data_IF_964455884134
#
_entry.id   IF_964455884134
#
_cell.length_a   1.000
_cell.length_b   1.000
_cell.length_c   1.000
_cell.angle_alpha   90.00
_cell.angle_beta   90.00
_cell.angle_gamma   90.00
#
_symmetry.space_group_name_H-M   'P 1'
#
loop_
_entity.id
_entity.type
_entity.pdbx_description
1 polymer ?
#
# COMPACT_ATOMS: atom_id res chain seq x y z
N UNK A 1 11.91 -2.94 44.00
CA UNK A 1 11.32 -4.30 43.57
C UNK A 1 9.54 -3.40 43.60
N UNK A 2 9.53 -3.03 42.53
CA UNK A 2 7.81 -2.70 42.32
C UNK A 2 7.95 -3.37 40.90
N UNK A 3 7.03 -3.56 40.07
CA UNK A 3 5.86 -4.29 40.29
C UNK A 3 5.56 -4.91 38.62
N UNK A 4 4.77 -6.25 38.62
CA UNK A 4 4.09 -6.34 37.36
C UNK A 4 3.51 -5.63 36.48
N UNK A 5 3.50 -5.03 37.11
CA UNK A 5 2.67 -3.96 35.97
C UNK A 5 3.60 -3.42 34.82
N UNK A 6 5.42 -3.09 34.68
CA UNK A 6 5.45 -2.83 33.70
C UNK A 6 5.72 -3.97 32.83
N UNK A 7 5.74 -4.89 33.15
CA UNK A 7 5.63 -6.52 31.90
C UNK A 7 4.77 -6.52 31.13
N UNK A 8 3.27 -5.99 31.27
CA UNK A 8 1.89 -5.90 30.73
C UNK A 8 2.72 -5.22 29.32
N UNK A 9 3.11 -3.75 29.44
CA UNK A 9 2.85 -2.77 28.19
C UNK A 9 3.68 -3.62 26.62
N UNK A 10 4.46 -4.47 27.40
CA UNK A 10 5.47 -5.24 26.02
C UNK A 10 4.68 -5.91 25.02
N UNK A 11 3.18 -6.58 25.21
CA UNK A 11 2.83 -6.94 24.56
C UNK A 11 1.50 -6.41 23.68
N UNK A 12 1.49 -4.90 23.68
CA UNK A 12 1.27 -4.29 22.57
C UNK A 12 1.73 -3.69 21.41
N UNK A 13 3.52 -4.42 21.40
CA UNK A 13 4.08 -3.71 20.08
C UNK A 13 4.01 -5.12 19.23
N UNK A 14 2.95 -5.94 19.43
CA UNK A 14 2.78 -6.55 18.32
C UNK A 14 1.57 -5.84 17.53
N UNK A 15 1.57 -5.01 17.16
CA UNK A 15 1.19 -4.20 16.07
C UNK A 15 1.72 -4.70 14.62
N UNK A 16 1.45 -6.25 14.72
CA UNK A 16 1.78 -7.06 13.34
C UNK A 16 1.34 -6.41 12.77
N UNK A 17 2.15 -5.50 11.39
CA UNK A 17 2.19 -5.03 10.56
C UNK A 17 1.30 -6.37 9.03
N UNK A 18 0.13 -6.63 9.40
CA UNK A 18 -0.63 -7.70 8.65
C UNK A 18 -0.66 -6.65 7.88
N UNK A 19 0.22 -6.92 7.04
CA UNK A 19 0.00 -6.12 5.55
C UNK A 19 -0.85 -6.96 5.01
N UNK A 20 -2.30 -6.78 4.97
CA UNK A 20 -3.05 -8.15 4.54
C UNK A 20 -2.42 -8.93 3.22
N UNK A 21 -2.40 -10.35 3.75
CA UNK A 21 -1.80 -11.35 3.09
C UNK A 21 -2.42 -11.02 1.20
N UNK A 22 -3.73 -10.98 1.54
CA UNK A 22 -4.43 -10.64 0.08
C UNK A 22 -3.99 -9.53 -0.69
N UNK A 23 -3.71 -8.31 0.15
CA UNK A 23 -3.05 -7.22 -0.75
C UNK A 23 -1.35 -7.67 -0.80
N UNK A 24 -0.97 -8.06 -0.07
CA UNK A 24 0.66 -8.58 -0.66
C UNK A 24 0.33 -9.46 -2.43
N UNK A 25 -0.75 -10.31 -2.54
CA UNK A 25 -0.70 -10.99 -3.52
C UNK A 25 -1.49 -10.13 -4.24
N UNK A 26 -2.15 -9.07 -4.57
CA UNK A 26 -2.52 -8.43 -5.37
C UNK A 26 -1.58 -7.76 -6.16
N UNK A 27 -1.01 -7.25 -4.73
CA UNK A 27 0.45 -6.01 -5.46
C UNK A 27 1.41 -6.81 -6.37
N UNK A 28 1.16 -8.20 -6.04
CA UNK A 28 2.76 -8.98 -6.63
C UNK A 28 1.70 -9.04 -8.15
N UNK A 29 0.85 -9.83 -8.20
CA UNK A 29 0.24 -10.16 -9.24
C UNK A 29 -0.30 -8.69 -10.20
N UNK A 30 -0.40 -7.45 -9.55
CA UNK A 30 -0.39 -6.09 -10.57
C UNK A 30 1.20 -6.03 -11.07
N UNK A 31 2.49 -6.00 -10.10
CA UNK A 31 3.80 -6.00 -10.47
C UNK A 31 4.04 -6.41 -11.98
N UNK A 32 3.84 -8.02 -11.19
CA UNK A 32 4.25 -9.29 -12.33
C UNK A 32 3.44 -9.03 -13.93
N UNK A 33 2.69 -8.62 -13.62
CA UNK A 33 1.19 -7.77 -15.11
C UNK A 33 1.53 -6.64 -15.39
N UNK A 34 2.24 -5.42 -14.60
CA UNK A 34 2.20 -4.33 -15.59
C UNK A 34 3.76 -4.09 -15.57
N UNK A 35 4.90 -4.89 -14.76
CA UNK A 35 6.09 -4.90 -14.79
C UNK A 35 6.73 -3.63 -13.94
N UNK A 36 5.28 -3.15 -12.62
CA UNK A 36 6.14 -1.82 -12.33
C UNK A 36 6.21 -2.20 -10.58
N UNK A 37 6.77 -1.68 -10.08
CA UNK A 37 7.44 -1.40 -8.76
C UNK A 37 6.34 -1.93 -7.75
N UNK A 38 6.71 -2.52 -7.00
CA UNK A 38 5.75 -2.61 -5.78
C UNK A 38 4.74 -2.03 -5.09
N UNK A 39 5.39 -0.48 -4.79
CA UNK A 39 4.73 0.40 -4.44
C UNK A 39 4.03 1.40 -5.01
N UNK A 40 4.04 1.54 -6.74
CA UNK A 40 3.27 2.01 -7.39
C UNK A 40 1.87 0.65 -7.65
N UNK A 41 2.15 -0.49 -7.56
CA UNK A 41 0.75 -1.52 -7.32
C UNK A 41 0.02 -1.41 -6.70
N UNK A 42 0.71 -0.97 -5.19
CA UNK A 42 0.08 -0.88 -3.81
C UNK A 42 -0.57 0.36 -3.85
N UNK A 43 -0.01 1.86 -4.79
CA UNK A 43 -0.98 2.80 -4.85
C UNK A 43 -2.21 2.73 -5.67
N UNK A 44 -1.51 1.55 -6.66
CA UNK A 44 -2.59 1.48 -7.57
C UNK A 44 -3.78 0.96 -7.28
N UNK A 45 -3.42 -0.36 -6.48
CA UNK A 45 -4.69 -1.51 -5.78
C UNK A 45 -5.19 -0.44 -4.60
N UNK A 46 -4.42 0.82 -4.02
CA UNK A 46 -5.44 1.38 -2.67
C UNK A 46 -6.52 2.34 -3.84
N UNK A 47 -5.85 3.17 -4.58
CA UNK A 47 -6.91 3.60 -5.96
C UNK A 47 -7.90 3.18 -6.71
N UNK A 48 -8.21 2.02 -6.63
CA UNK A 48 -8.58 1.00 -6.85
C UNK A 48 -9.15 0.07 -6.42
N UNK A 49 -9.65 0.81 -4.77
CA UNK A 49 -9.93 -0.06 -3.86
C UNK A 49 -10.00 -1.55 -3.61
N UNK A 50 -8.76 -2.06 -3.75
CA UNK A 50 -8.01 -3.24 -4.14
C UNK A 50 -8.51 -4.14 -4.62
N UNK A 51 -8.54 -3.54 -6.14
CA UNK A 51 -9.56 -4.32 -7.59
C UNK A 51 -8.12 -4.54 -8.06
N UNK A 52 -7.43 -5.67 -8.78
CA UNK A 52 -6.18 -5.52 -9.39
C UNK A 52 -6.62 -5.23 -10.57
N UNK A 53 -7.73 -5.85 -11.36
CA UNK A 53 -7.50 -5.44 -13.00
C UNK A 53 -7.82 -3.75 -13.24
N UNK A 54 -8.61 -2.98 -12.10
CA UNK A 54 -8.80 -1.52 -12.06
C UNK A 54 -7.45 -1.07 -11.87
N UNK A 55 -6.50 -1.36 -11.38
CA UNK A 55 -5.06 -1.06 -10.83
C UNK A 55 -4.14 -1.45 -12.12
N UNK A 56 -4.01 -2.82 -12.86
CA UNK A 56 -3.51 -2.45 -13.81
C UNK A 56 -4.14 -1.82 -15.03
N UNK A 57 -5.00 -1.83 -15.33
CA UNK A 57 -5.78 -0.56 -16.14
C UNK A 57 -5.30 0.56 -16.19
N UNK A 58 -5.14 1.05 -15.11
CA UNK A 58 -4.86 2.69 -14.32
C UNK A 58 -3.72 2.90 -14.42
N UNK A 59 -2.36 1.51 -14.18
CA UNK A 59 -0.80 1.54 -14.16
C UNK A 59 -0.92 1.83 -15.75
N UNK A 60 -1.15 1.10 -16.57
CA UNK A 60 -1.11 1.09 -18.44
C UNK A 60 -1.53 2.76 -18.49
N UNK A 61 -2.52 2.86 -18.22
CA UNK A 61 -3.26 4.14 -18.96
C UNK A 61 -2.26 5.61 -17.64
N UNK A 62 -1.61 5.17 -16.56
CA UNK A 62 -0.80 5.93 -15.99
C UNK A 62 0.66 6.19 -17.32
N UNK A 63 0.99 4.81 -17.29
CA UNK A 63 2.37 5.66 -18.46
C UNK A 63 2.07 5.97 -19.66
N UNK A 64 1.31 6.43 -20.01
CA UNK A 64 0.56 6.81 -21.72
C UNK A 64 0.19 8.44 -20.92
N UNK A 65 0.24 8.83 -19.93
CA UNK A 65 -0.05 9.95 -19.50
C UNK A 65 0.14 10.40 -18.31
N UNK A 66 1.71 11.62 -18.54
CA UNK A 66 2.53 11.77 -17.38
C UNK A 66 1.52 12.60 -16.16
N UNK A 67 0.66 12.97 -16.28
CA UNK A 67 -0.46 14.03 -15.88
C UNK A 67 -0.72 13.95 -14.58
N UNK A 68 -1.05 12.63 -13.89
CA UNK A 68 -1.56 12.14 -12.82
C UNK A 68 -0.79 12.10 -11.46
N UNK A 69 0.45 12.37 -11.45
CA UNK A 69 1.69 12.83 -10.32
C UNK A 69 1.30 13.81 -9.60
N UNK A 70 0.03 15.16 -9.91
CA UNK A 70 -0.12 15.65 -9.05
C UNK A 70 -0.97 15.74 -8.35
N UNK A 71 -2.25 14.92 -8.17
CA UNK A 71 -3.30 14.20 -7.16
C UNK A 71 -2.25 13.32 -6.18
N UNK A 72 -1.36 12.28 -6.21
CA UNK A 72 -0.70 11.40 -5.57
C UNK A 72 0.65 12.63 -5.10
N UNK A 73 0.98 13.79 -5.45
CA UNK A 73 1.82 14.55 -4.79
C UNK A 73 1.12 15.60 -3.40
N UNK A 74 -0.68 15.90 -3.88
CA UNK A 74 -1.33 16.24 -3.30
C UNK A 74 -1.69 15.46 -1.46
N UNK A 75 -2.18 14.28 -2.07
CA UNK A 75 -2.40 13.16 -0.89
C UNK A 75 -1.47 13.17 -0.19
N UNK A 76 0.10 12.74 -0.95
CA UNK A 76 1.16 12.37 0.35
C UNK A 76 1.68 13.56 0.81
N UNK A 77 1.10 15.31 0.83
CA UNK A 77 2.08 16.15 1.41
C UNK A 77 0.64 16.89 2.54
N UNK A 78 -0.66 16.13 2.82
CA UNK A 78 -1.51 15.84 3.70
C UNK A 78 -1.06 15.21 4.69
N UNK A 79 -0.42 14.27 4.58
CA UNK A 79 -0.08 13.06 5.28
C UNK A 79 1.42 13.56 6.28
N UNK A 80 2.10 14.27 6.14
CA UNK A 80 3.28 14.80 6.48
C UNK A 80 3.35 16.55 6.61
#
# INVERSE_FOLDING_TARGET
QPTAEQLRIASMTAVKTDADPEMMKKIKEVSDLTGRSADEAYTALHDCNGDANQAVDLLFEKTNNQVVLICFLINLKNIF
#
